data_IF_882327383584
#
_entry.id   IF_882327383584
#
_cell.length_a   1.000
_cell.length_b   1.000
_cell.length_c   1.000
_cell.angle_alpha   90.00
_cell.angle_beta   90.00
_cell.angle_gamma   90.00
#
_symmetry.space_group_name_H-M   'P 1'
#
loop_
_entity.id
_entity.type
_entity.pdbx_description
1 polymer ?
#
# COMPACT_ATOMS: atom_id res chain seq x y z
N UNK A 1 15.56 18.83 -15.65
CA UNK A 1 15.30 17.35 -15.28
C UNK A 1 14.38 16.99 -15.67
N UNK A 2 14.61 15.51 -15.87
CA UNK A 2 13.79 14.78 -16.77
C UNK A 2 13.00 13.69 -15.24
N UNK A 3 11.61 13.20 -15.72
CA UNK A 3 10.51 12.55 -14.88
C UNK A 3 10.33 11.28 -15.90
N UNK A 4 9.88 10.33 -14.70
CA UNK A 4 9.80 9.34 -15.52
C UNK A 4 8.30 8.60 -14.79
N UNK A 5 7.70 7.75 -14.85
CA UNK A 5 6.75 6.90 -14.21
C UNK A 5 6.87 6.08 -14.60
N UNK A 6 6.73 4.98 -13.46
CA UNK A 6 6.09 3.55 -13.57
C UNK A 6 5.03 2.83 -13.44
N UNK A 7 4.25 2.88 -15.02
CA UNK A 7 3.29 2.41 -14.96
C UNK A 7 3.12 0.84 -15.38
N UNK A 8 2.13 -0.05 -14.42
CA UNK A 8 1.97 -1.18 -14.23
C UNK A 8 0.57 -1.46 -14.81
N UNK A 9 0.61 -2.20 -15.80
CA UNK A 9 -0.60 -3.03 -16.87
C UNK A 9 -0.48 -4.25 -16.92
N UNK A 10 -2.27 -3.71 -15.62
CA UNK A 10 -2.75 -5.25 -15.01
C UNK A 10 -4.04 -5.26 -15.58
N UNK A 11 -4.72 -5.00 -16.95
CA UNK A 11 -5.68 -4.82 -17.37
C UNK A 11 -7.36 -3.79 -16.66
N UNK A 12 -6.83 -3.00 -15.79
CA UNK A 12 -8.09 -2.62 -14.58
C UNK A 12 -7.14 -1.00 -14.92
N UNK A 13 -5.97 -0.89 -14.63
CA UNK A 13 -6.07 0.74 -15.06
C UNK A 13 -5.57 1.15 -16.15
N UNK A 14 -6.44 2.03 -16.63
CA UNK A 14 -6.39 2.81 -18.00
C UNK A 14 -4.65 2.95 -18.14
N UNK A 15 -4.16 2.23 -19.22
CA UNK A 15 -3.12 2.29 -19.89
C UNK A 15 -2.87 4.09 -20.46
N UNK A 16 -1.94 4.34 -20.24
CA UNK A 16 -1.41 5.63 -20.97
C UNK A 16 -0.54 5.55 -22.13
N UNK A 17 -0.88 6.34 -23.31
CA UNK A 17 -0.41 6.82 -24.48
C UNK A 17 0.21 7.47 -24.41
N UNK A 18 1.66 7.96 -25.66
CA UNK A 18 2.60 8.60 -26.16
C UNK A 18 1.75 10.33 -26.32
N UNK A 19 1.44 11.43 -26.35
CA UNK A 19 0.80 12.34 -26.69
C UNK A 19 -0.49 12.52 -25.64
N UNK A 20 -1.01 11.64 -25.05
CA UNK A 20 -1.88 11.44 -23.81
C UNK A 20 -1.31 12.65 -22.75
N UNK A 21 -2.50 13.66 -22.74
CA UNK A 21 -3.05 14.82 -21.74
C UNK A 21 -3.44 13.97 -19.98
N UNK A 22 -2.89 14.24 -19.27
CA UNK A 22 -3.52 13.68 -17.94
C UNK A 22 -3.71 14.77 -16.84
N UNK A 23 -4.84 14.73 -16.29
CA UNK A 23 -4.81 15.55 -15.06
C UNK A 23 -4.57 14.91 -13.86
N UNK A 24 -3.98 14.43 -12.66
CA UNK A 24 -3.87 14.21 -11.61
C UNK A 24 -5.71 14.46 -10.72
N UNK A 25 -6.13 12.85 -10.64
CA UNK A 25 -7.15 13.61 -9.53
C UNK A 25 -7.29 12.42 -8.50
N UNK A 26 -7.74 10.88 -8.42
CA UNK A 26 -7.48 10.47 -7.68
C UNK A 26 -6.65 9.10 -7.80
N UNK A 27 -5.83 9.01 -6.29
CA UNK A 27 -4.28 7.96 -6.79
C UNK A 27 -5.14 6.64 -6.69
N UNK A 28 -5.02 5.84 -7.45
CA UNK A 28 -5.32 4.29 -7.44
C UNK A 28 -4.90 3.66 -6.59
N UNK A 29 -3.61 3.94 -5.50
CA UNK A 29 -3.26 3.45 -4.52
C UNK A 29 -3.89 3.46 -3.31
N UNK A 30 -4.65 4.65 -3.18
CA UNK A 30 -5.46 4.90 -1.70
C UNK A 30 -6.62 4.42 -1.99
N UNK A 31 -7.24 4.41 -3.68
CA UNK A 31 -8.35 3.56 -3.98
C UNK A 31 -8.18 2.06 -3.49
N UNK A 32 -7.07 1.56 -3.44
CA UNK A 32 -6.98 0.07 -3.63
C UNK A 32 -7.18 -0.36 -1.82
N UNK A 33 -6.73 1.04 -1.39
CA UNK A 33 -6.81 0.89 0.67
C UNK A 33 -8.06 0.88 1.04
N UNK A 34 -8.69 1.96 0.18
CA UNK A 34 -10.34 1.72 0.92
C UNK A 34 -11.02 0.33 0.28
N UNK A 35 -10.28 0.16 -1.29
CA UNK A 35 -11.72 -1.13 -1.71
C UNK A 35 -10.98 -2.38 -0.73
N UNK A 36 -9.42 -2.43 0.13
CA UNK A 36 -9.11 -3.34 0.64
C UNK A 36 -9.78 -3.80 1.73
N UNK A 37 -10.19 -2.28 2.35
CA UNK A 37 -10.50 -2.49 3.57
C UNK A 37 -12.18 -2.77 3.64
N UNK A 38 -12.85 -2.54 2.41
CA UNK A 38 -14.37 -2.59 2.15
C UNK A 38 -14.67 -4.10 1.84
N UNK A 39 -13.42 -4.79 1.02
CA UNK A 39 -13.78 -6.07 0.66
C UNK A 39 -13.62 -7.20 1.71
N UNK A 40 -12.49 -6.55 2.75
CA UNK A 40 -12.62 -7.41 4.30
C UNK A 40 -13.82 -6.83 5.03
N UNK A 41 -14.42 -6.16 5.09
CA UNK A 41 -15.36 -5.66 5.89
C UNK A 41 -16.77 -6.44 4.77
N UNK A 42 -16.79 -6.84 4.05
CA UNK A 42 -17.90 -7.83 3.68
C UNK A 42 -17.72 -9.00 3.47
N UNK A 43 -16.35 -9.64 3.89
CA UNK A 43 -16.12 -11.08 4.10
C UNK A 43 -16.77 -11.91 5.17
N UNK A 44 -17.81 -11.94 5.12
CA UNK A 44 -18.93 -12.57 5.69
C UNK A 44 -18.83 -14.18 6.31
N UNK A 45 -18.60 -14.68 7.21
CA UNK A 45 -17.99 -16.12 7.42
C UNK A 45 -19.23 -16.37 8.32
N UNK A 46 -20.42 -17.51 7.83
CA UNK A 46 -21.32 -17.83 8.78
C UNK A 46 -21.97 -16.63 9.41
N UNK A 47 -22.25 -15.58 8.38
CA UNK A 47 -22.81 -14.09 9.03
C UNK A 47 -22.10 -13.57 10.20
N UNK A 48 -20.66 -13.78 10.17
CA UNK A 48 -19.72 -13.04 11.50
C UNK A 48 -18.89 -12.14 10.58
N UNK A 49 -18.62 -10.89 11.59
CA UNK A 49 -17.24 -9.92 10.85
C UNK A 49 -16.28 -10.47 11.78
N UNK A 50 -15.42 -10.25 10.75
CA UNK A 50 -13.78 -10.92 11.49
C UNK A 50 -13.57 -10.90 13.17
N UNK A 51 -13.21 -9.69 13.30
CA UNK A 51 -12.84 -9.47 15.01
C UNK A 51 -13.74 -10.44 15.76
N UNK A 52 -15.36 -10.59 15.79
CA UNK A 52 -16.26 -11.35 16.19
C UNK A 52 -15.67 -13.17 15.87
N UNK A 53 -15.24 -13.17 14.94
CA UNK A 53 -15.04 -14.65 14.04
C UNK A 53 -14.04 -14.82 15.11
N UNK A 54 -13.06 -14.08 14.84
CA UNK A 54 -11.43 -13.46 15.80
C UNK A 54 -11.91 -14.40 17.16
N UNK A 55 -12.94 -13.25 17.92
CA UNK A 55 -12.61 -13.43 19.59
C UNK A 55 -13.34 -14.80 19.62
N UNK A 56 -14.13 -15.55 19.11
CA UNK A 56 -15.06 -16.71 19.01
C UNK A 56 -13.76 -17.93 18.93
N UNK A 57 -13.27 -17.99 17.94
CA UNK A 57 -12.04 -19.17 17.25
C UNK A 57 -10.69 -18.90 17.92
N UNK A 58 -10.44 -17.75 18.65
CA UNK A 58 -9.42 -17.85 19.70
C UNK A 58 -10.07 -17.99 21.04
N UNK A 59 -10.61 -18.42 21.18
CA UNK A 59 -11.79 -18.53 22.72
C UNK A 59 -10.87 -20.15 23.35
N UNK A 60 -10.29 -20.57 24.04
CA UNK A 60 -9.96 -21.13 24.64
C UNK A 60 -10.11 -22.91 24.71
N UNK A 61 -11.44 -22.69 24.78
CA UNK A 61 -13.03 -24.03 25.12
C UNK A 61 -12.89 -24.72 23.68
N UNK A 62 -12.34 -24.45 22.84
CA UNK A 62 -11.86 -25.67 21.52
C UNK A 62 -10.60 -26.71 22.11
N UNK A 63 -9.43 -26.35 22.47
CA UNK A 63 -8.65 -27.11 23.25
C UNK A 63 -8.46 -27.92 24.06
N UNK A 64 -9.68 -27.17 24.91
CA UNK A 64 -10.15 -28.43 25.99
C UNK A 64 -11.14 -29.70 25.78
N UNK A 65 -11.59 -29.75 24.20
CA UNK A 65 -12.40 -30.37 23.24
C UNK A 65 -11.72 -31.36 22.73
N UNK A 66 -10.28 -31.10 22.86
CA UNK A 66 -9.52 -32.14 22.23
C UNK A 66 -9.44 -33.36 23.20
N UNK A 67 -9.85 -34.76 22.47
CA UNK A 67 -9.72 -36.18 23.48
C UNK A 67 -8.37 -36.51 23.38
N UNK A 68 -7.46 -35.80 24.08
CA UNK A 68 -6.21 -36.66 24.21
C UNK A 68 -6.08 -37.84 24.69
N UNK A 69 -6.47 -38.05 25.67
CA UNK A 69 -7.16 -39.25 26.24
C UNK A 69 -7.49 -40.34 25.15
N UNK A 70 -8.36 -40.00 24.18
CA UNK A 70 -8.59 -41.34 23.02
C UNK A 70 -7.43 -41.92 22.55
N UNK A 71 -7.72 -43.06 22.31
CA UNK A 71 -6.66 -43.83 21.60
C UNK A 71 -7.50 -44.15 19.81
N UNK A 72 -8.06 -43.18 19.18
CA UNK A 72 -8.34 -42.89 17.92
C UNK A 72 -7.24 -41.62 17.87
N UNK A 73 -6.22 -42.40 17.36
CA UNK A 73 -5.38 -41.54 16.87
C UNK A 73 -5.49 -40.97 15.84
N UNK A 74 -6.29 -41.08 14.27
CA UNK A 74 -6.37 -41.14 13.34
C UNK A 74 -7.40 -39.81 13.06
N UNK A 75 -8.72 -40.15 14.32
CA UNK A 75 -9.80 -38.89 14.34
C UNK A 75 -8.76 -37.81 14.99
N UNK A 76 -8.38 -37.71 16.11
CA UNK A 76 -7.20 -36.86 16.57
C UNK A 76 -6.67 -36.14 15.56
N UNK A 77 -5.80 -36.64 14.72
CA UNK A 77 -5.06 -36.26 13.57
C UNK A 77 -5.81 -35.27 12.67
N UNK A 78 -7.01 -35.77 12.40
CA UNK A 78 -7.73 -34.96 11.10
C UNK A 78 -8.08 -33.65 11.76
N UNK A 79 -8.52 -33.53 13.17
CA UNK A 79 -9.48 -32.71 14.39
C UNK A 79 -8.07 -31.48 14.09
N UNK A 80 -6.94 -32.16 14.29
CA UNK A 80 -5.66 -31.12 14.53
C UNK A 80 -5.61 -30.54 13.01
N UNK A 81 -5.58 -31.28 11.91
CA UNK A 81 -5.57 -30.99 10.67
C UNK A 81 -6.14 -29.82 10.50
N UNK A 82 -7.55 -29.96 10.94
CA UNK A 82 -8.81 -28.74 10.59
C UNK A 82 -8.35 -27.44 11.06
N UNK A 83 -8.52 -28.04 12.40
CA UNK A 83 -8.05 -26.83 13.09
C UNK A 83 -6.94 -25.85 12.36
N UNK A 84 -5.81 -26.20 12.77
CA UNK A 84 -4.51 -25.63 11.76
C UNK A 84 -4.59 -24.99 10.04
N UNK A 85 -5.84 -25.53 9.70
CA UNK A 85 -6.32 -24.94 8.68
C UNK A 85 -7.09 -23.18 8.71
N UNK A 86 -7.88 -23.88 9.89
CA UNK A 86 -9.01 -22.59 10.70
C UNK A 86 -7.93 -21.54 11.09
N UNK A 87 -6.97 -21.76 11.61
CA UNK A 87 -5.87 -20.70 12.11
C UNK A 87 -5.22 -20.08 11.02
N UNK A 88 -4.71 -20.59 10.25
CA UNK A 88 -4.13 -20.19 8.90
C UNK A 88 -4.47 -18.93 8.22
N UNK A 89 -5.83 -19.31 8.38
CA UNK A 89 -6.85 -18.62 7.49
C UNK A 89 -7.03 -17.34 8.36
N UNK A 90 -7.90 -17.58 9.24
CA UNK A 90 -8.19 -16.84 10.51
C UNK A 90 -6.74 -15.91 10.24
N UNK A 91 -5.55 -16.42 10.71
CA UNK A 91 -4.17 -15.30 11.07
C UNK A 91 -4.19 -14.63 9.52
N UNK A 92 -4.25 -15.20 8.55
CA UNK A 92 -4.10 -14.22 7.07
C UNK A 92 -5.40 -13.40 7.02
N UNK A 93 -6.40 -13.51 6.91
CA UNK A 93 -7.51 -12.74 7.31
C UNK A 93 -6.81 -11.52 8.29
N UNK A 94 -6.84 -11.99 9.52
CA UNK A 94 -6.38 -10.68 10.41
C UNK A 94 -5.26 -9.97 9.77
N UNK A 95 -4.40 -10.76 9.62
CA UNK A 95 -2.93 -9.80 8.93
C UNK A 95 -3.75 -8.73 7.82
N UNK A 96 -4.23 -9.34 7.11
CA UNK A 96 -4.72 -8.43 5.64
C UNK A 96 -5.60 -7.32 6.12
N UNK A 97 -6.44 -7.83 6.75
CA UNK A 97 -6.97 -6.57 7.50
C UNK A 97 -6.36 -5.20 8.55
N UNK A 98 -5.30 -5.82 9.09
CA UNK A 98 -4.60 -4.97 9.89
C UNK A 98 -3.50 -4.37 9.18
N UNK A 99 -3.16 -4.74 8.23
CA UNK A 99 -2.02 -4.04 7.07
C UNK A 99 -2.78 -3.41 6.37
N UNK A 100 -3.89 -3.28 5.63
CA UNK A 100 -4.70 -2.39 4.96
C UNK A 100 -5.04 -1.01 6.05
N UNK A 101 -5.75 -1.81 7.27
CA UNK A 101 -6.16 -0.46 8.31
C UNK A 101 -4.71 0.72 8.49
N UNK A 102 -3.35 -0.47 9.05
CA UNK A 102 -2.22 0.52 9.14
C UNK A 102 -2.16 1.35 8.00
N UNK A 103 -2.16 1.30 6.66
CA UNK A 103 -2.33 2.09 5.42
C UNK A 103 -3.11 2.78 5.47
N UNK A 104 -4.28 2.97 5.80
CA UNK A 104 -5.38 3.67 5.77
C UNK A 104 -4.82 5.05 6.96
N UNK A 105 -4.34 4.70 8.18
CA UNK A 105 -4.14 5.70 8.90
C UNK A 105 -3.12 6.04 9.00
N UNK A 106 -2.09 5.45 8.29
CA UNK A 106 -0.55 6.14 7.71
C UNK A 106 -1.16 7.35 6.94
N UNK A 107 -1.72 6.73 5.85
CA UNK A 107 -2.35 8.11 4.83
C UNK A 107 -2.89 9.40 5.40
N UNK A 108 -3.65 9.15 6.14
CA UNK A 108 -4.71 9.59 6.82
C UNK A 108 -3.86 10.87 7.59
N UNK A 109 -3.10 10.47 8.31
CA UNK A 109 -1.58 11.43 9.29
C UNK A 109 -1.26 11.95 8.47
N UNK A 110 -0.55 11.54 7.26
CA UNK A 110 0.21 12.01 6.73
C UNK A 110 -0.36 13.43 5.65
N UNK A 111 -1.75 12.94 5.18
CA UNK A 111 -2.81 13.77 4.16
C UNK A 111 -2.92 14.78 5.84
N UNK A 112 -3.06 14.78 6.68
CA UNK A 112 -3.72 15.78 7.63
C UNK A 112 -2.02 16.92 8.31
N UNK A 113 -1.46 16.11 8.45
CA UNK A 113 -0.19 16.89 8.81
C UNK A 113 0.74 17.56 7.28
N UNK A 114 0.41 17.36 6.12
CA UNK A 114 0.55 18.00 5.08
C UNK A 114 -0.24 19.38 5.03
N UNK A 115 -1.61 19.46 5.29
CA UNK A 115 -2.07 20.29 5.44
C UNK A 115 -1.92 21.40 6.46
N UNK A 116 -1.61 20.83 7.47
CA UNK A 116 -0.90 21.53 8.64
C UNK A 116 0.63 22.18 8.78
N UNK A 117 1.49 21.53 7.85
CA UNK A 117 2.67 22.18 7.32
C UNK A 117 2.24 22.52 5.84
N UNK A 118 2.25 22.11 5.19
CA UNK A 118 1.71 23.23 3.53
C UNK A 118 0.86 22.59 2.60
N UNK A 119 -0.80 23.31 2.73
CA UNK A 119 -1.90 22.63 1.89
C UNK A 119 -0.89 22.84 0.34
N UNK A 120 -0.67 23.26 -0.03
CA UNK A 120 -0.13 23.48 -1.08
C UNK A 120 1.00 22.88 -1.96
N UNK A 121 1.82 21.60 -1.07
CA UNK A 121 2.24 20.40 -1.20
C UNK A 121 1.30 19.08 -1.81
N UNK A 122 1.87 18.49 -2.99
CA UNK A 122 0.84 17.39 -3.64
C UNK A 122 0.67 16.62 -2.42
N UNK A 123 -1.38 16.11 -2.49
CA UNK A 123 -1.64 15.19 -1.75
C UNK A 123 -1.08 13.78 -2.02
N UNK A 124 -0.93 13.04 -1.48
CA UNK A 124 -0.85 11.76 -2.01
C UNK A 124 -1.80 10.67 -2.09
N UNK A 125 -3.17 11.61 -1.39
CA UNK A 125 -4.42 10.59 -2.17
C UNK A 125 -4.53 10.75 -3.43
N UNK A 126 -4.25 11.60 -4.48
CA UNK A 126 -4.11 12.39 -5.80
C UNK A 126 -2.55 12.30 -6.46
N UNK A 127 -1.74 12.59 -5.92
CA UNK A 127 -0.32 12.69 -6.89
C UNK A 127 -0.14 11.21 -7.89
N UNK A 128 0.70 11.56 -7.98
CA UNK A 128 1.38 10.01 -9.18
C UNK A 128 2.85 10.31 -8.31
N UNK A 129 3.32 8.88 -8.29
CA UNK A 129 4.53 8.90 -8.16
C UNK A 129 5.71 8.95 -9.58
N UNK A 130 6.88 9.99 -9.12
CA UNK A 130 7.77 10.08 -10.41
C UNK A 130 9.24 9.52 -9.63
N UNK A 131 10.11 9.23 -10.59
CA UNK A 131 11.33 8.52 -10.72
C UNK A 131 11.94 9.73 -11.54
N UNK A 132 13.28 9.76 -11.06
CA UNK A 132 14.29 10.82 -11.60
C UNK A 132 15.31 9.77 -12.43
N UNK A 133 16.07 10.15 -13.68
CA UNK A 133 16.94 9.39 -13.99
C UNK A 133 18.21 8.44 -12.81
N UNK A 134 18.09 9.15 -11.89
CA UNK A 134 19.02 8.45 -10.81
C UNK A 134 18.72 7.65 -9.80
N UNK A 135 17.46 8.02 -9.57
CA UNK A 135 16.39 6.66 -8.63
C UNK A 135 15.63 5.87 -9.52
N UNK A 136 15.41 5.81 -10.89
CA UNK A 136 14.62 5.04 -11.85
C UNK A 136 14.93 3.28 -11.79
N UNK A 137 16.18 3.03 -12.04
CA UNK A 137 16.64 1.74 -11.53
C UNK A 137 15.98 1.38 -10.40
N UNK A 138 16.43 1.99 -9.14
CA UNK A 138 15.62 1.21 -7.61
C UNK A 138 14.78 0.87 -7.90
N UNK A 139 13.38 2.29 -8.45
CA UNK A 139 12.30 2.07 -8.54
C UNK A 139 11.79 0.91 -9.41
N UNK A 140 12.41 0.80 -10.18
CA UNK A 140 12.14 -0.50 -11.19
C UNK A 140 12.34 -1.75 -10.75
N UNK A 141 13.65 -2.07 -9.89
CA UNK A 141 13.58 -3.32 -9.01
C UNK A 141 12.75 -3.33 -7.75
N UNK A 142 12.35 -2.31 -7.30
CA UNK A 142 10.88 -2.63 -6.72
C UNK A 142 9.57 -3.24 -6.81
N UNK A 143 9.27 -2.83 -8.23
CA UNK A 143 8.38 -3.54 -8.86
C UNK A 143 8.55 -4.96 -9.62
N UNK A 144 9.48 -5.05 -9.42
CA UNK A 144 10.34 -6.63 -9.68
C UNK A 144 9.01 -7.78 -9.92
N UNK A 145 8.01 -7.73 -9.09
CA UNK A 145 7.18 -8.96 -9.33
C UNK A 145 6.04 -8.42 -9.99
N UNK A 146 6.09 -7.15 -10.85
CA UNK A 146 4.76 -7.29 -11.65
C UNK A 146 5.91 -7.49 -12.79
N UNK A 147 5.01 -8.28 -13.47
CA UNK A 147 5.68 -9.22 -14.93
C UNK A 147 5.29 -8.16 -16.28
N UNK A 148 4.38 -7.28 -16.16
CA UNK A 148 3.67 -6.04 -17.20
C UNK A 148 3.83 -4.49 -16.49
N UNK A 149 4.82 -4.26 -16.63
CA UNK A 149 5.22 -2.95 -16.54
C UNK A 149 5.96 -2.01 -17.15
N UNK A 150 5.83 -0.56 -17.73
CA UNK A 150 6.51 0.50 -18.54
C UNK A 150 7.07 1.34 -17.76
N UNK A 151 8.11 2.09 -18.66
CA UNK A 151 8.27 3.64 -18.01
C UNK A 151 8.34 4.60 -19.34
N UNK A 152 7.13 5.43 -18.35
CA UNK A 152 6.50 7.06 -19.28
C UNK A 152 7.75 7.89 -19.12
N UNK A 153 8.00 8.17 -19.83
CA UNK A 153 8.57 9.60 -19.79
C UNK A 153 7.31 10.97 -19.84
N UNK A 154 7.79 11.95 -18.69
CA UNK A 154 6.86 13.15 -18.85
C UNK A 154 7.03 14.37 -18.67
N UNK A 155 6.11 14.98 -19.57
CA UNK A 155 6.26 16.55 -19.21
C UNK A 155 5.36 17.24 -18.45
N UNK A 156 5.48 17.50 -17.19
CA UNK A 156 4.99 18.38 -16.16
C UNK A 156 4.38 19.51 -16.31
N UNK A 157 3.58 19.88 -16.17
CA UNK A 157 3.12 21.60 -16.04
C UNK A 157 3.23 22.17 -15.59
N UNK A 158 3.96 23.32 -15.79
CA UNK A 158 4.88 24.60 -14.79
C UNK A 158 4.23 24.79 -13.28
N UNK A 159 2.44 24.61 -13.26
CA UNK A 159 1.33 24.63 -12.34
C UNK A 159 0.90 23.61 -11.71
N UNK A 160 2.30 22.41 -11.66
CA UNK A 160 1.96 21.34 -11.05
C UNK A 160 2.43 21.55 -9.52
N UNK A 161 1.78 20.70 -8.34
CA UNK A 161 2.34 20.98 -6.96
C UNK A 161 3.49 19.76 -7.59
N UNK A 162 4.22 19.79 -6.62
CA UNK A 162 5.87 18.58 -6.10
C UNK A 162 6.50 18.80 -5.36
N UNK A 163 7.23 17.74 -4.86
CA UNK A 163 7.25 17.55 -3.74
C UNK A 163 8.59 16.24 -3.55
N UNK A 164 9.87 16.27 -2.96
CA UNK A 164 10.71 15.49 -2.96
C UNK A 164 11.00 14.76 -1.19
N UNK A 165 10.12 13.32 -1.32
CA UNK A 165 10.36 12.86 0.81
C UNK A 165 11.39 11.91 0.24
N UNK A 166 11.57 11.65 1.35
CA UNK A 166 12.50 10.27 1.49
C UNK A 166 11.36 9.05 2.35
N UNK A 167 11.43 8.63 1.52
CA UNK A 167 10.48 6.99 1.26
C UNK A 167 10.63 6.07 2.95
N UNK A 168 11.33 6.50 3.42
CA UNK A 168 12.18 5.93 4.86
C UNK A 168 11.30 6.13 5.47
N UNK A 169 10.81 7.53 6.15
CA UNK A 169 10.23 7.84 6.77
C UNK A 169 8.33 7.45 6.73
N UNK A 170 8.01 6.45 5.85
CA UNK A 170 6.93 6.30 4.82
C UNK A 170 6.49 4.76 4.79
N UNK A 171 7.18 4.16 5.75
CA UNK A 171 7.51 2.39 5.88
C UNK A 171 5.95 1.87 6.31
N UNK A 172 5.21 1.43 6.17
CA UNK A 172 3.66 0.73 6.81
C UNK A 172 4.81 -0.30 7.92
N UNK A 173 4.32 0.38 9.02
CA UNK A 173 5.14 -0.57 10.50
C UNK A 173 3.89 0.33 11.64
N UNK A 174 4.16 -0.78 12.63
CA UNK A 174 3.20 -0.54 14.28
C UNK A 174 3.63 0.37 14.69
N UNK A 175 3.76 1.95 14.47
CA UNK A 175 3.83 2.91 14.91
C UNK A 175 2.35 3.45 15.91
N UNK A 176 2.66 3.89 16.87
CA UNK A 176 2.18 4.95 17.63
C UNK A 176 1.50 6.26 16.75
N UNK A 177 0.57 6.80 17.05
CA UNK A 177 -0.10 8.03 16.21
C UNK A 177 0.77 9.24 16.20
N UNK A 178 1.28 8.93 17.74
CA UNK A 178 2.57 10.04 17.63
C UNK A 178 3.79 9.95 16.88
N UNK A 179 4.00 8.78 16.92
CA UNK A 179 5.56 8.15 15.99
C UNK A 179 4.89 8.40 14.35
N UNK A 180 3.62 8.31 13.83
CA UNK A 180 3.20 8.73 12.74
C UNK A 180 3.00 10.18 12.43
N UNK A 181 2.68 11.63 13.41
CA UNK A 181 2.73 12.36 12.96
C UNK A 181 4.23 12.74 13.29
N UNK A 182 5.09 12.58 14.29
CA UNK A 182 7.14 12.91 14.23
C UNK A 182 7.09 12.23 12.38
N UNK A 183 7.03 11.03 11.76
CA UNK A 183 7.54 10.91 10.72
C UNK A 183 6.78 11.72 9.35
N UNK A 184 5.41 11.95 9.93
CA UNK A 184 4.75 12.61 8.32
C UNK A 184 5.43 13.91 8.34
N UNK A 185 6.10 14.68 9.75
CA UNK A 185 6.30 16.29 10.02
C UNK A 185 7.74 16.27 9.04
N UNK A 186 8.60 15.20 9.11
CA UNK A 186 10.18 15.07 8.52
C UNK A 186 9.99 14.88 7.20
N UNK A 187 8.78 13.62 6.63
CA UNK A 187 8.74 13.50 5.20
C UNK A 187 8.24 14.50 4.99
N UNK A 188 7.46 15.45 5.42
CA UNK A 188 6.74 16.57 4.84
C UNK A 188 7.48 17.87 4.41
N UNK A 189 8.32 18.34 5.40
CA UNK A 189 9.55 19.19 5.49
C UNK A 189 10.66 18.63 4.81
N UNK A 190 10.58 17.27 4.09
CA UNK A 190 11.75 17.47 3.22
C UNK A 190 13.01 16.69 3.79
N UNK A 191 12.72 16.36 5.19
CA UNK A 191 13.99 16.19 5.86
C UNK A 191 14.38 14.74 5.47
N UNK A 192 15.79 14.36 5.55
CA UNK A 192 16.39 12.65 4.81
C UNK A 192 17.13 12.62 5.68
N UNK A 193 16.73 11.22 5.99
CA UNK A 193 17.51 10.07 6.63
C UNK A 193 19.00 9.89 6.35
N UNK A 194 20.01 9.14 7.02
CA UNK A 194 21.64 9.03 6.04
C UNK A 194 21.45 7.89 4.67
N UNK A 195 20.76 7.57 4.53
CA UNK A 195 20.32 6.39 3.14
C UNK A 195 19.08 6.76 2.86
N UNK A 196 18.64 7.79 2.37
CA UNK A 196 17.25 8.26 1.94
C UNK A 196 16.90 7.37 0.67
N UNK A 197 15.48 7.54 0.55
CA UNK A 197 15.14 6.13 -0.72
C UNK A 197 14.16 7.36 -1.32
N UNK A 198 14.72 8.18 -2.21
CA UNK A 198 13.77 9.57 -2.90
C UNK A 198 12.95 8.99 -3.25
N UNK A 199 11.61 9.40 -3.40
CA UNK A 199 10.13 9.35 -3.64
C UNK A 199 9.41 10.48 -4.22
N UNK A 200 9.61 10.99 -5.48
CA UNK A 200 8.98 12.59 -5.91
C UNK A 200 7.17 12.34 -6.07
N UNK A 201 6.78 12.90 -5.42
CA UNK A 201 4.93 13.01 -5.41
C UNK A 201 5.27 14.61 -6.44
N UNK A 202 3.98 14.28 -7.26
CA UNK A 202 3.92 15.21 -8.95
C UNK A 202 1.74 15.29 -8.32
N UNK A 203 1.46 16.65 -7.92
CA UNK A 203 -0.07 16.73 -8.70
C UNK A 203 -0.28 17.78 -9.66
N UNK A 204 -0.62 17.95 -10.75
CA UNK A 204 -1.36 18.65 -12.08
C UNK A 204 -1.44 17.66 -13.00
N UNK A 205 -1.30 18.59 -14.15
CA UNK A 205 -1.44 18.29 -15.07
C UNK A 205 -0.04 17.56 -16.01
N UNK A 206 -0.27 16.86 -16.41
CA UNK A 206 1.52 16.38 -17.55
C UNK A 206 1.06 15.67 -18.64
N UNK A 207 1.84 15.42 -19.50
CA UNK A 207 1.87 14.96 -20.97
C UNK A 207 2.49 14.00 -20.81
N UNK A 208 2.46 12.54 -21.57
CA UNK A 208 3.18 11.69 -21.54
C UNK A 208 3.69 11.71 -23.36
N UNK A 209 5.38 12.01 -23.18
CA UNK A 209 5.88 12.29 -24.36
C UNK A 209 7.27 11.55 -25.14
N UNK A 210 7.22 10.33 -24.10
CA UNK A 210 7.87 8.92 -24.60
C UNK A 210 7.85 7.76 -23.71
N UNK A 211 7.97 6.35 -24.08
CA UNK A 211 7.97 5.22 -23.70
C UNK A 211 9.97 5.57 -23.72
N UNK A 212 10.57 4.38 -22.37
CA UNK A 212 11.49 4.63 -22.16
C UNK A 212 11.93 3.11 -22.18
N UNK A 213 13.04 2.76 -23.38
CA UNK A 213 12.96 1.67 -23.30
C UNK A 213 13.82 0.52 -22.77
N UNK A 214 14.67 0.65 -22.10
CA UNK A 214 16.04 0.51 -21.26
C UNK A 214 16.10 -0.93 -20.91
N UNK A 215 14.98 -0.97 -20.39
CA UNK A 215 14.85 -2.64 -19.51
C UNK A 215 13.20 -3.49 -20.73
N UNK A 216 13.36 -3.33 -21.73
CA UNK A 216 12.31 -4.11 -22.47
C UNK A 216 13.27 -6.14 -22.47
#
# INVERSE_FOLDING_TARGET
MRYFHIQILNGIRKEWRIGDSVKTEFNNFYRDILNGIENISKSNFQGKRLIKRAGETLDVEWMDNLDYESKNYENLFYKVQDLLIDYEGLSNELYKSHFQHLKLIREDTFEQTRLEINPLLPSRKKCIWLCTTDTLQNWWDTFKRHPKKRILELELSPNGKRHIADAEYIKTELYSLQEWKTLATDYWKGTKTSNPVLEVLYEGEFKIINEYEKWK
#
